data_IF_073207941393
#
_entry.id   IF_073207941393
#
_cell.length_a   1.000
_cell.length_b   1.000
_cell.length_c   1.000
_cell.angle_alpha   90.00
_cell.angle_beta   90.00
_cell.angle_gamma   90.00
#
_symmetry.space_group_name_H-M   'P 1'
#
loop_
_entity.id
_entity.type
_entity.pdbx_description
1 polymer ?
#
# COMPACT_ATOMS: atom_id res chain seq x y z
N UNK A 1 5.44 -43.18 5.95
CA UNK A 1 6.00 -42.78 7.65
C UNK A 1 5.54 -43.18 8.44
N UNK A 2 5.93 -43.71 9.94
CA UNK A 2 4.95 -44.45 11.05
C UNK A 2 4.48 -43.32 11.74
N UNK A 3 3.01 -43.38 12.64
CA UNK A 3 2.46 -42.01 12.97
C UNK A 3 3.20 -41.64 14.38
N UNK A 4 4.32 -42.36 15.29
CA UNK A 4 5.27 -41.89 16.19
C UNK A 4 6.20 -40.53 15.34
N UNK A 5 6.74 -41.24 14.25
CA UNK A 5 7.08 -40.30 13.69
C UNK A 5 6.61 -38.96 13.11
N UNK A 6 5.84 -38.83 12.59
CA UNK A 6 4.48 -38.30 11.53
C UNK A 6 4.59 -37.09 13.28
N UNK A 7 4.18 -37.70 14.12
CA UNK A 7 3.54 -36.66 15.46
C UNK A 7 5.12 -36.31 16.25
N UNK A 8 6.11 -36.53 16.17
CA UNK A 8 7.39 -35.84 16.40
C UNK A 8 7.97 -35.05 15.29
N UNK A 9 7.79 -35.36 13.78
CA UNK A 9 8.14 -34.43 12.75
C UNK A 9 7.03 -33.10 13.06
N UNK A 10 5.70 -32.88 13.53
CA UNK A 10 5.03 -31.99 13.10
C UNK A 10 5.14 -31.19 14.92
N UNK A 11 5.49 -32.05 15.52
CA UNK A 11 6.13 -31.19 17.21
C UNK A 11 7.19 -30.22 16.84
N UNK A 12 8.20 -30.79 16.05
CA UNK A 12 9.94 -30.36 15.81
C UNK A 12 9.32 -28.92 14.91
N UNK A 13 8.64 -29.17 14.04
CA UNK A 13 8.08 -28.05 13.16
C UNK A 13 7.22 -27.00 13.75
N UNK A 14 6.26 -27.35 14.37
CA UNK A 14 6.04 -26.24 15.26
C UNK A 14 6.34 -25.71 15.82
N UNK A 15 7.53 -26.27 16.65
CA UNK A 15 8.53 -25.22 17.55
C UNK A 15 9.41 -24.17 17.14
N UNK A 16 9.55 -25.17 15.87
CA UNK A 16 10.65 -24.30 14.85
C UNK A 16 9.57 -23.25 14.36
N UNK A 17 8.55 -22.97 14.10
CA UNK A 17 7.98 -21.63 13.15
C UNK A 17 6.73 -20.99 14.18
N UNK A 18 7.24 -21.27 15.97
CA UNK A 18 6.36 -20.70 16.94
C UNK A 18 5.08 -20.78 17.08
N UNK A 19 4.03 -21.97 16.70
CA UNK A 19 2.93 -21.89 16.49
C UNK A 19 2.51 -23.16 16.93
N UNK A 20 3.01 -23.35 18.07
CA UNK A 20 2.82 -24.87 19.26
C UNK A 20 1.41 -24.61 19.74
N UNK A 21 1.56 -22.79 19.94
CA UNK A 21 0.52 -22.65 21.01
C UNK A 21 -0.89 -22.79 20.42
N UNK A 22 -1.21 -22.98 18.94
CA UNK A 22 -1.94 -22.93 18.08
C UNK A 22 -2.48 -24.71 17.71
N UNK A 23 -2.09 -25.67 18.22
CA UNK A 23 -1.96 -26.77 17.84
C UNK A 23 -3.54 -27.01 18.07
N UNK A 24 -4.43 -26.88 18.40
CA UNK A 24 -5.88 -27.54 18.90
C UNK A 24 -6.88 -26.33 18.19
N UNK A 25 -6.15 -25.35 17.90
CA UNK A 25 -7.09 -24.39 17.20
C UNK A 25 -7.75 -24.72 15.80
N UNK A 26 -9.05 -24.15 15.31
CA UNK A 26 -8.77 -24.20 13.66
C UNK A 26 -8.01 -23.36 13.01
N UNK A 27 -7.89 -23.62 12.13
CA UNK A 27 -6.88 -23.01 10.78
C UNK A 27 -7.50 -21.50 10.57
N UNK A 28 -8.77 -21.83 10.31
CA UNK A 28 -9.32 -20.52 10.35
C UNK A 28 -9.59 -19.42 11.11
N UNK A 29 -9.63 -19.83 12.16
CA UNK A 29 -9.39 -18.65 13.59
C UNK A 29 -8.23 -17.93 13.30
N UNK A 30 -6.91 -18.41 12.53
CA UNK A 30 -5.80 -18.06 12.87
C UNK A 30 -5.98 -16.33 12.38
N UNK A 31 -5.07 -15.71 12.27
CA UNK A 31 -4.21 -14.63 11.66
C UNK A 31 -3.45 -14.92 10.29
N UNK A 32 -3.87 -13.73 9.46
CA UNK A 32 -2.67 -14.30 8.15
C UNK A 32 -1.78 -14.82 8.46
N UNK A 33 -0.64 -14.09 9.16
CA UNK A 33 0.51 -14.54 8.94
C UNK A 33 1.10 -16.04 10.26
N UNK A 34 -0.32 -16.49 11.39
CA UNK A 34 -0.32 -17.55 11.87
C UNK A 34 -0.73 -18.42 10.69
N UNK A 35 -1.78 -18.34 9.81
CA UNK A 35 -2.11 -19.40 8.93
C UNK A 35 -1.44 -19.57 7.78
N UNK A 36 -0.26 -18.82 7.70
CA UNK A 36 0.68 -18.99 6.41
C UNK A 36 2.05 -19.58 7.22
N UNK A 37 2.49 -19.86 8.25
CA UNK A 37 3.21 -19.91 9.12
C UNK A 37 2.41 -21.76 9.14
N UNK A 38 1.22 -22.12 9.25
CA UNK A 38 0.65 -23.16 9.66
C UNK A 38 0.90 -24.47 8.05
N UNK A 39 1.16 -23.05 7.14
CA UNK A 39 1.11 -23.72 5.54
C UNK A 39 1.93 -24.31 5.34
N UNK A 40 3.38 -23.47 5.68
CA UNK A 40 4.53 -23.63 5.42
C UNK A 40 4.91 -24.56 6.24
N UNK A 41 4.40 -25.11 8.04
CA UNK A 41 4.47 -26.38 9.12
C UNK A 41 3.98 -27.43 7.96
N UNK A 42 2.98 -27.37 7.75
CA UNK A 42 2.23 -28.48 6.55
C UNK A 42 3.72 -29.01 5.84
N UNK A 43 3.84 -28.15 5.01
CA UNK A 43 5.47 -28.48 3.86
C UNK A 43 6.32 -28.97 4.34
N UNK A 44 6.69 -28.41 5.41
CA UNK A 44 7.98 -29.18 6.17
C UNK A 44 7.91 -30.27 7.00
N UNK A 45 6.83 -30.64 7.32
CA UNK A 45 6.84 -31.70 7.66
C UNK A 45 6.81 -33.08 7.19
N UNK A 46 7.20 -33.05 5.66
CA UNK A 46 7.64 -33.59 4.70
C UNK A 46 9.31 -33.87 4.47
N UNK A 47 9.75 -32.86 5.43
CA UNK A 47 11.27 -33.11 5.40
C UNK A 47 11.39 -32.76 3.89
N UNK A 48 11.12 -31.27 2.97
CA UNK A 48 12.32 -31.25 1.70
C UNK A 48 13.27 -30.36 1.47
N UNK A 49 14.24 -30.70 0.89
CA UNK A 49 15.59 -30.30 0.77
C UNK A 49 15.41 -28.58 -0.24
N UNK A 50 14.31 -28.21 -0.71
CA UNK A 50 13.99 -27.05 -1.22
C UNK A 50 12.42 -26.85 -1.23
N UNK A 51 12.14 -25.76 -0.71
CA UNK A 51 10.90 -25.17 -0.77
C UNK A 51 10.80 -23.74 -2.17
N UNK A 52 9.48 -23.61 -2.27
CA UNK A 52 9.14 -22.76 -3.32
C UNK A 52 8.06 -21.90 -2.17
N UNK A 53 8.40 -20.44 -2.56
CA UNK A 53 7.00 -19.74 -1.88
C UNK A 53 6.77 -18.67 -3.27
N UNK A 54 5.95 -18.94 -3.29
CA UNK A 54 4.78 -17.82 -4.21
C UNK A 54 4.23 -16.93 -3.16
N UNK A 55 4.56 -15.35 -3.33
CA UNK A 55 4.55 -14.37 -2.57
C UNK A 55 3.57 -14.48 -1.50
N UNK A 56 4.76 -15.01 -0.43
CA UNK A 56 3.97 -15.27 1.09
C UNK A 56 3.03 -14.29 1.90
N UNK A 57 3.79 -12.82 1.59
CA UNK A 57 3.73 -12.20 2.42
C UNK A 57 2.68 -11.05 1.58
N UNK A 58 1.83 -11.62 0.55
CA UNK A 58 0.83 -10.66 -0.36
C UNK A 58 -0.34 -10.01 0.17
N UNK A 59 -0.57 -10.59 1.86
CA UNK A 59 -2.27 -10.33 2.01
C UNK A 59 -1.78 -9.77 3.61
N UNK A 60 -0.65 -10.08 4.35
CA UNK A 60 0.28 -9.49 5.39
C UNK A 60 0.09 -8.47 5.51
N UNK A 61 0.27 -7.84 6.74
CA UNK A 61 0.43 -6.98 7.25
C UNK A 61 1.70 -6.78 8.08
N UNK A 62 2.46 -5.52 7.84
CA UNK A 62 3.70 -5.54 8.04
C UNK A 62 4.46 -6.29 9.24
N UNK A 63 3.44 -6.81 10.59
CA UNK A 63 4.08 -7.53 11.69
C UNK A 63 3.87 -8.85 11.29
N UNK A 64 2.53 -9.52 10.45
CA UNK A 64 2.59 -10.43 9.73
C UNK A 64 3.49 -11.43 8.69
N UNK A 65 3.81 -9.90 7.69
CA UNK A 65 5.41 -9.95 7.12
C UNK A 65 6.65 -10.41 7.38
N UNK A 66 6.97 -9.82 8.89
CA UNK A 66 7.87 -10.12 9.51
C UNK A 66 7.97 -11.12 10.36
N UNK A 67 7.22 -12.10 10.75
CA UNK A 67 7.37 -13.27 11.48
C UNK A 67 7.27 -14.18 10.58
N UNK A 68 6.84 -14.20 8.85
CA UNK A 68 6.82 -15.44 8.06
C UNK A 68 8.42 -14.78 7.29
N UNK A 69 8.77 -13.79 7.24
CA UNK A 69 10.48 -13.68 6.60
C UNK A 69 11.45 -14.18 7.68
N UNK A 70 11.02 -13.78 9.06
CA UNK A 70 11.87 -14.82 10.77
C UNK A 70 11.97 -16.42 10.10
N UNK A 71 10.57 -16.83 9.78
CA UNK A 71 10.52 -18.13 9.87
C UNK A 71 11.28 -18.48 8.65
N UNK A 72 10.92 -18.13 7.22
CA UNK A 72 12.05 -18.46 6.44
C UNK A 72 13.80 -17.96 6.83
N UNK A 73 14.41 -16.82 7.36
CA UNK A 73 15.56 -17.43 7.66
C UNK A 73 15.96 -18.07 8.60
N UNK A 74 14.90 -18.82 9.87
CA UNK A 74 15.28 -20.04 10.44
C UNK A 74 15.52 -21.10 9.45
N UNK A 75 14.76 -21.34 8.58
CA UNK A 75 14.73 -22.30 7.57
C UNK A 75 15.60 -21.98 6.48
N UNK A 76 16.29 -21.03 5.97
CA UNK A 76 17.82 -20.95 5.25
C UNK A 76 18.88 -21.70 6.16
N UNK A 77 18.89 -21.00 7.38
CA UNK A 77 19.96 -21.34 8.20
C UNK A 77 19.97 -22.91 8.56
N UNK A 78 19.05 -23.68 8.45
CA UNK A 78 18.78 -24.50 8.80
C UNK A 78 19.32 -25.56 7.52
N UNK A 79 19.33 -25.42 6.58
CA UNK A 79 20.25 -25.70 5.06
C UNK A 79 18.92 -25.93 4.00
N UNK A 80 17.85 -25.42 4.26
CA UNK A 80 17.14 -26.07 3.24
C UNK A 80 17.15 -24.53 2.40
N UNK A 81 16.98 -25.19 0.71
CA UNK A 81 17.43 -23.87 0.17
C UNK A 81 15.93 -23.50 -0.23
N UNK A 82 15.78 -21.91 -0.43
CA UNK A 82 14.79 -21.60 -0.55
C UNK A 82 14.88 -20.76 -1.75
N UNK A 83 13.00 -21.03 -2.67
CA UNK A 83 13.20 -20.14 -4.29
C UNK A 83 11.69 -19.15 -3.36
N UNK A 84 11.72 -17.98 -3.61
CA UNK A 84 11.27 -17.57 -3.23
C UNK A 84 10.29 -15.97 -4.14
N UNK A 85 9.32 -16.06 -4.76
CA UNK A 85 8.53 -14.53 -5.56
C UNK A 85 8.06 -14.00 -4.49
N UNK A 86 8.50 -12.57 -4.61
CA UNK A 86 7.94 -11.24 -3.90
C UNK A 86 8.08 -10.04 -4.39
N UNK A 87 7.04 -9.42 -3.68
CA UNK A 87 7.69 -8.14 -4.47
C UNK A 87 7.78 -6.81 -3.20
N UNK A 88 7.64 -7.53 -1.96
CA UNK A 88 8.34 -6.10 -1.29
C UNK A 88 10.54 -6.66 -1.00
N UNK A 89 10.42 -5.46 -2.20
CA UNK A 89 12.12 -5.53 -2.80
C UNK A 89 13.42 -5.32 -1.28
N UNK A 90 12.59 -4.59 -0.30
CA UNK A 90 13.14 -4.49 0.64
C UNK A 90 13.61 -5.82 1.24
N UNK A 91 12.68 -6.55 1.46
CA UNK A 91 12.74 -7.85 2.60
C UNK A 91 14.04 -8.90 1.41
N UNK A 92 13.58 -8.65 0.14
CA UNK A 92 14.56 -9.63 -0.79
C UNK A 92 15.88 -9.47 -0.55
N UNK A 93 16.20 -7.85 -0.80
CA UNK A 93 17.47 -7.14 -0.16
C UNK A 93 17.91 -7.95 0.96
N UNK A 94 16.67 -7.87 1.78
CA UNK A 94 17.46 -8.32 3.61
C UNK A 94 17.49 -9.67 3.69
N UNK A 95 17.02 -10.22 3.09
CA UNK A 95 17.11 -11.85 3.16
C UNK A 95 17.54 -12.72 1.98
N UNK A 96 17.18 -12.58 1.19
CA UNK A 96 18.17 -13.21 -0.10
C UNK A 96 19.38 -13.40 -0.45
N UNK A 97 20.13 -14.10 -0.86
CA UNK A 97 21.79 -14.31 -1.33
C UNK A 97 22.04 -13.95 -2.73
N UNK A 98 20.81 -14.13 -3.68
CA UNK A 98 20.66 -14.29 -4.76
C UNK A 98 19.51 -13.22 -5.32
N UNK A 99 19.47 -12.52 -6.39
CA UNK A 99 18.28 -12.30 -7.12
C UNK A 99 17.85 -12.73 -8.83
N UNK A 100 16.89 -13.38 -8.90
CA UNK A 100 16.91 -13.17 -10.03
C UNK A 100 15.64 -12.47 -10.95
N UNK A 101 16.20 -11.58 -12.17
CA UNK A 101 15.30 -10.83 -12.38
C UNK A 101 14.23 -11.63 -13.84
N UNK A 102 13.48 -11.72 -13.76
CA UNK A 102 12.57 -12.18 -14.88
C UNK A 102 11.76 -11.47 -15.48
N UNK A 103 11.73 -11.02 -17.00
CA UNK A 103 10.86 -9.98 -17.76
C UNK A 103 10.49 -11.09 -19.21
N UNK A 104 9.56 -10.82 -19.64
CA UNK A 104 8.78 -11.55 -20.38
C UNK A 104 9.17 -13.05 -20.61
N UNK A 105 9.34 -14.04 -19.74
CA UNK A 105 9.84 -15.44 -19.90
C UNK A 105 10.87 -15.48 -19.62
N UNK A 106 11.92 -14.33 -19.97
CA UNK A 106 13.42 -14.36 -20.20
C UNK A 106 13.87 -13.96 -18.91
N UNK A 107 15.11 -14.75 -18.44
CA UNK A 107 16.31 -13.93 -17.56
C UNK A 107 16.93 -13.13 -17.98
N UNK A 108 16.51 -12.09 -17.18
CA UNK A 108 17.64 -10.79 -17.38
C UNK A 108 19.01 -10.50 -16.59
N UNK A 109 18.58 -11.17 -15.20
CA UNK A 109 19.99 -11.27 -14.19
C UNK A 109 19.69 -12.20 -13.10
N UNK A 110 20.73 -12.60 -12.64
CA UNK A 110 21.14 -13.74 -11.89
C UNK A 110 22.44 -13.19 -10.92
N UNK A 111 22.02 -12.26 -9.99
CA UNK A 111 23.16 -11.81 -9.09
C UNK A 111 22.67 -11.41 -7.92
N UNK A 112 23.26 -10.82 -6.90
CA UNK A 112 23.49 -10.72 -5.74
C UNK A 112 22.66 -9.18 -5.63
N UNK A 113 21.45 -8.98 -4.73
CA UNK A 113 20.76 -8.13 -4.32
C UNK A 113 21.21 -6.66 -4.72
N UNK A 114 22.59 -6.44 -4.37
CA UNK A 114 23.32 -5.12 -4.14
C UNK A 114 23.71 -4.95 -5.50
N UNK A 115 23.97 -6.04 -6.91
CA UNK A 115 24.41 -6.12 -8.20
C UNK A 115 23.05 -5.72 -8.80
N UNK A 116 22.07 -6.59 -8.27
CA UNK A 116 20.73 -6.46 -9.15
C UNK A 116 20.13 -4.89 -8.46
N UNK A 117 20.13 -4.21 -7.34
CA UNK A 117 19.83 -3.06 -7.50
C UNK A 117 20.28 -1.72 -7.92
N UNK A 118 21.54 -2.13 -8.14
CA UNK A 118 22.51 -1.29 -9.21
C UNK A 118 22.50 -0.93 -10.43
N UNK A 119 21.55 -1.75 -10.57
CA UNK A 119 21.43 -1.41 -11.92
C UNK A 119 20.34 -0.40 -12.57
N UNK A 120 20.83 0.31 -13.51
CA UNK A 120 20.02 1.63 -14.47
C UNK A 120 19.10 1.18 -14.79
N UNK A 121 18.75 0.17 -15.37
CA UNK A 121 17.71 -0.23 -16.24
C UNK A 121 16.61 -1.17 -15.58
N UNK A 122 16.35 -1.02 -14.27
CA UNK A 122 15.49 -1.95 -13.52
C UNK A 122 13.72 -1.20 -13.83
N UNK A 123 13.64 -0.23 -14.45
CA UNK A 123 12.67 0.43 -14.36
C UNK A 123 11.76 -0.03 -15.60
N UNK A 124 12.67 -0.28 -16.99
CA UNK A 124 12.47 -0.70 -17.81
C UNK A 124 11.46 -2.47 -17.66
N UNK A 125 11.69 -2.73 -16.83
CA UNK A 125 11.27 -3.89 -16.18
C UNK A 125 10.11 -3.61 -15.07
N UNK A 126 9.53 -3.03 -14.92
CA UNK A 126 9.00 -2.82 -13.92
C UNK A 126 9.44 -2.71 -12.46
N UNK A 127 10.91 -2.64 -12.05
CA UNK A 127 11.00 -2.52 -10.75
C UNK A 127 11.53 -1.51 -10.22
N UNK A 128 11.35 -1.07 -9.01
CA UNK A 128 12.42 0.16 -8.44
C UNK A 128 12.52 -0.12 -7.30
N UNK A 129 13.97 0.13 -7.53
CA UNK A 129 15.08 -0.46 -6.41
C UNK A 129 14.43 0.16 -5.28
N UNK A 130 15.08 -0.77 -4.15
CA UNK A 130 14.27 -0.39 -2.98
C UNK A 130 14.69 1.14 -2.20
N UNK A 131 13.81 1.55 -1.20
CA UNK A 131 14.22 2.71 -0.90
C UNK A 131 15.43 3.18 -0.28
N UNK A 132 15.95 2.41 0.44
CA UNK A 132 17.53 2.64 0.84
C UNK A 132 18.07 2.58 -0.48
N UNK A 133 18.29 1.83 -1.30
CA UNK A 133 19.25 2.34 -2.84
C UNK A 133 18.73 3.36 -3.13
N UNK A 134 17.69 3.54 -3.39
CA UNK A 134 17.53 4.99 -4.27
C UNK A 134 17.53 6.31 -3.85
N UNK A 135 17.67 6.14 -2.20
CA UNK A 135 18.32 7.31 -1.35
C UNK A 135 19.69 7.24 -1.69
N UNK A 136 20.27 6.47 -1.57
CA UNK A 136 21.77 6.21 -1.79
C UNK A 136 22.29 6.97 -3.19
N UNK A 137 21.42 6.69 -4.43
CA UNK A 137 21.35 6.64 -5.49
C UNK A 137 21.71 8.09 -5.64
N UNK A 138 20.45 8.57 -5.11
CA UNK A 138 20.38 10.54 -5.58
C UNK A 138 21.13 11.46 -4.44
N UNK A 139 21.99 10.45 -3.89
CA UNK A 139 23.42 11.14 -2.99
C UNK A 139 24.47 10.41 -3.59
N UNK A 140 24.30 9.34 -4.49
CA UNK A 140 25.55 9.08 -5.22
C UNK A 140 26.51 8.26 -4.58
N UNK A 141 26.04 7.87 -3.11
CA UNK A 141 26.90 7.03 -1.94
C UNK A 141 26.52 5.66 -2.32
N UNK A 142 28.35 5.24 -2.77
CA UNK A 142 28.53 3.63 -3.57
C UNK A 142 29.21 2.98 -2.16
N UNK A 143 29.17 1.72 -1.99
CA UNK A 143 30.18 0.65 -1.18
C UNK A 143 31.51 0.90 -1.77
N UNK A 144 32.25 0.32 -1.31
CA UNK A 144 33.83 -0.26 -2.04
C UNK A 144 33.99 -0.69 -3.12
N UNK A 145 32.66 -1.77 -3.50
CA UNK A 145 32.56 -2.92 -4.42
C UNK A 145 31.60 -2.02 -5.40
N UNK A 146 31.31 -0.58 -5.51
CA UNK A 146 31.08 0.06 -6.79
C UNK A 146 29.35 0.18 -6.89
N UNK A 147 28.36 -0.57 -5.75
CA UNK A 147 27.67 -1.33 -5.95
C UNK A 147 26.81 -0.10 -4.73
N UNK A 148 25.57 0.05 -4.79
CA UNK A 148 24.68 0.85 -4.00
C UNK A 148 24.00 0.30 -2.92
N UNK A 149 23.79 0.70 -1.33
CA UNK A 149 23.74 -0.32 -0.55
C UNK A 149 21.96 -0.79 -0.65
N UNK A 150 21.48 -1.65 -0.85
CA UNK A 150 20.39 -2.55 -0.75
C UNK A 150 19.35 -3.01 0.52
N UNK A 151 20.22 -2.56 1.67
CA UNK A 151 19.49 -2.24 2.81
C UNK A 151 20.00 -1.05 3.70
N UNK A 152 18.76 -0.95 5.10
CA UNK A 152 19.22 -0.15 6.52
C UNK A 152 20.27 -0.38 6.79
N UNK A 153 20.89 -1.55 7.07
CA UNK A 153 22.67 -1.45 7.71
C UNK A 153 23.24 -1.32 6.71
N UNK A 154 23.23 -1.64 5.59
CA UNK A 154 24.68 -1.12 4.20
C UNK A 154 24.12 0.53 4.44
N UNK A 155 22.92 0.88 3.99
CA UNK A 155 22.98 2.59 4.15
C UNK A 155 23.44 3.09 5.53
N UNK A 156 23.30 2.63 6.49
CA UNK A 156 23.77 3.09 7.93
C UNK A 156 25.99 3.10 7.53
N UNK A 157 26.48 1.72 7.62
CA UNK A 157 27.38 1.78 7.21
C UNK A 157 28.20 2.97 6.76
N UNK A 158 27.34 3.55 5.68
CA UNK A 158 28.03 4.77 4.59
C UNK A 158 27.54 6.22 5.61
N UNK A 159 27.10 5.74 6.78
CA UNK A 159 26.49 6.96 8.10
C UNK A 159 27.23 8.48 7.28
N UNK A 160 28.83 8.70 7.88
CA UNK A 160 29.75 9.30 7.70
C UNK A 160 29.44 10.43 6.27
N UNK A 161 29.04 9.44 5.10
CA UNK A 161 29.24 10.46 3.81
C UNK A 161 27.77 10.65 3.54
N UNK A 162 27.10 10.40 4.56
CA UNK A 162 25.30 11.30 4.15
C UNK A 162 26.17 13.05 4.87
N UNK A 163 24.97 14.11 3.57
CA UNK A 163 25.41 15.37 3.78
C UNK A 163 24.72 15.63 5.35
N UNK A 164 25.06 16.73 5.84
CA UNK A 164 24.47 17.09 7.28
C UNK A 164 22.62 17.82 7.27
N UNK A 165 22.04 17.60 7.84
CA UNK A 165 20.29 17.66 7.61
C UNK A 165 20.30 19.11 7.13
N UNK A 166 21.27 20.26 7.58
CA UNK A 166 21.00 21.21 6.44
C UNK A 166 21.25 21.32 5.03
N UNK A 167 21.68 20.40 4.63
CA UNK A 167 22.06 20.13 3.39
C UNK A 167 21.24 18.82 2.52
N UNK A 168 20.45 18.31 3.42
CA UNK A 168 19.67 17.44 3.09
C UNK A 168 18.32 18.17 2.59
N UNK A 169 17.96 19.17 1.50
CA UNK A 169 17.14 19.84 1.31
C UNK A 169 17.14 18.96 -0.28
N UNK A 170 15.61 18.59 -0.30
CA UNK A 170 15.06 17.58 -1.23
C UNK A 170 15.37 18.77 -2.64
N UNK A 171 14.99 19.95 -2.37
CA UNK A 171 14.79 21.37 -3.63
C UNK A 171 16.07 21.81 -4.04
N UNK A 172 17.36 21.42 -3.63
CA UNK A 172 18.83 21.65 -3.68
C UNK A 172 19.04 20.03 -4.99
N UNK A 173 19.24 19.48 -4.17
CA UNK A 173 19.35 18.04 -4.98
C UNK A 173 18.85 18.14 -6.85
N UNK A 174 17.76 18.70 -6.98
CA UNK A 174 16.95 18.43 -8.16
C UNK A 174 17.34 20.47 -8.95
N UNK A 175 18.12 20.97 -8.49
CA UNK A 175 18.81 22.13 -9.41
C UNK A 175 19.85 21.62 -9.55
N UNK A 176 20.82 20.71 -8.48
CA UNK A 176 22.34 20.53 -9.57
C UNK A 176 22.35 19.80 -10.06
N UNK A 177 21.58 18.30 -10.46
CA UNK A 177 20.95 17.39 -11.59
C UNK A 177 20.43 18.18 -12.42
N UNK A 178 19.89 19.53 -12.34
CA UNK A 178 19.13 20.03 -13.74
C UNK A 178 20.64 21.18 -14.56
N UNK A 179 21.62 20.76 -13.85
CA UNK A 179 22.23 21.61 -14.15
C UNK A 179 23.65 21.21 -15.20
N UNK A 180 23.92 19.66 -14.68
CA UNK A 180 24.36 18.92 -15.72
C UNK A 180 23.86 18.72 -17.02
N UNK A 181 22.36 18.91 -16.84
CA UNK A 181 21.45 18.97 -18.32
C UNK A 181 21.47 19.95 -19.09
N UNK A 182 21.69 21.51 -18.40
CA UNK A 182 21.44 22.37 -19.29
C UNK A 182 22.58 22.85 -20.24
N UNK A 183 23.90 22.31 -19.88
CA UNK A 183 25.15 22.39 -20.44
C UNK A 183 25.05 21.88 -22.73
N UNK A 184 24.19 21.22 -22.34
CA UNK A 184 23.89 20.90 -24.07
C UNK A 184 23.01 21.97 -24.63
N UNK A 185 21.77 22.54 -24.21
CA UNK A 185 21.15 23.55 -25.23
C UNK A 185 21.22 25.14 -24.90
N UNK A 186 22.00 25.41 -25.38
CA UNK A 186 21.45 27.30 -24.88
C UNK A 186 20.02 27.69 -25.42
N UNK A 187 19.65 29.38 -24.34
CA UNK A 187 18.64 30.27 -24.26
C UNK A 187 17.44 29.68 -24.78
N UNK A 188 16.65 29.98 -23.57
CA UNK A 188 15.69 30.73 -23.11
C UNK A 188 15.22 31.24 -21.25
N UNK A 189 15.06 32.69 -21.54
CA UNK A 189 15.31 33.13 -20.10
C UNK A 189 13.79 33.26 -20.17
N UNK A 190 13.02 33.09 -19.53
CA UNK A 190 11.47 33.48 -18.63
C UNK A 190 11.76 33.69 -17.19
N UNK A 191 11.45 35.37 -16.61
CA UNK A 191 11.62 35.89 -15.24
C UNK A 191 10.18 35.43 -14.79
N UNK A 192 10.19 34.76 -13.81
CA UNK A 192 9.43 34.35 -12.75
C UNK A 192 9.23 35.67 -12.00
N UNK A 193 7.80 36.20 -12.16
CA UNK A 193 7.60 37.44 -11.33
C UNK A 193 6.99 36.94 -10.08
N UNK A 194 7.42 36.53 -8.73
CA UNK A 194 6.65 36.12 -7.64
C UNK A 194 5.45 37.23 -7.52
N UNK A 195 4.17 36.60 -7.36
CA UNK A 195 3.15 37.15 -6.95
C UNK A 195 2.96 36.89 -5.88
N UNK A 196 2.86 37.53 -4.50
CA UNK A 196 2.91 37.35 -3.22
C UNK A 196 0.78 37.67 -2.80
N UNK A 197 -0.10 37.11 -3.99
CA UNK A 197 -1.48 37.59 -3.75
C UNK A 197 -2.44 36.27 -3.88
N UNK A 198 -2.41 35.26 -3.01
CA UNK A 198 -2.87 33.81 -3.45
C UNK A 198 -2.95 33.22 -1.66
N UNK A 199 -3.14 34.45 -0.91
CA UNK A 199 -3.78 34.08 0.38
C UNK A 199 -5.47 33.80 0.26
N UNK A 200 -6.00 32.21 -0.24
CA UNK A 200 -6.79 31.99 -0.36
C UNK A 200 -7.49 31.69 1.18
N UNK A 201 -8.41 32.55 1.04
CA UNK A 201 -9.65 32.51 2.06
C UNK A 201 -10.22 31.43 2.63
N UNK A 202 -9.31 30.47 3.70
CA UNK A 202 -10.05 29.35 4.18
C UNK A 202 -11.41 29.65 4.69
N UNK A 203 -12.23 29.26 3.38
CA UNK A 203 -13.60 29.22 3.89
C UNK A 203 -13.54 27.87 4.88
N UNK A 204 -14.38 27.66 5.60
CA UNK A 204 -14.82 26.40 6.86
C UNK A 204 -15.50 25.32 5.84
N UNK A 205 -14.46 24.63 5.29
CA UNK A 205 -14.79 23.34 4.64
C UNK A 205 -15.56 22.69 5.33
N UNK A 206 -17.02 22.72 4.76
CA UNK A 206 -17.44 21.57 5.90
C UNK A 206 -16.89 19.88 5.90
N UNK A 207 -17.07 19.47 7.34
CA UNK A 207 -16.81 17.92 7.03
C UNK A 207 -17.43 16.98 5.91
N UNK A 208 -16.76 16.23 5.43
CA UNK A 208 -17.64 15.18 4.85
C UNK A 208 -18.43 13.76 5.28
N UNK A 209 -17.46 13.43 6.47
CA UNK A 209 -17.92 12.89 7.43
C UNK A 209 -17.51 13.30 9.24
N UNK A 210 -18.62 13.48 9.91
CA UNK A 210 -18.99 13.39 11.22
C UNK A 210 -19.41 12.05 11.90
N UNK A 211 -18.49 11.58 12.58
CA UNK A 211 -18.68 9.85 13.15
C UNK A 211 -18.57 10.31 14.70
N UNK A 212 -19.82 9.72 15.42
CA UNK A 212 -19.99 10.39 16.67
C UNK A 212 -20.45 8.88 17.47
N UNK A 213 -19.71 8.51 18.73
CA UNK A 213 -19.56 7.48 19.34
C UNK A 213 -20.06 6.13 18.61
N UNK A 214 -19.83 6.10 17.57
CA UNK A 214 -19.82 4.91 16.48
C UNK A 214 -19.36 3.48 16.88
N UNK A 215 -19.98 2.26 17.08
CA UNK A 215 -19.74 1.03 17.17
C UNK A 215 -20.52 0.26 16.52
N UNK A 216 -19.88 -0.94 16.28
CA UNK A 216 -20.35 -2.24 15.23
C UNK A 216 -19.70 -3.51 15.80
N UNK A 217 -20.34 -4.74 15.77
CA UNK A 217 -19.47 -5.74 16.09
C UNK A 217 -20.36 -6.92 14.90
N UNK A 218 -19.77 -7.49 14.43
CA UNK A 218 -20.97 -8.71 13.82
C UNK A 218 -21.31 -9.60 14.57
N UNK A 219 -20.77 -10.31 15.85
CA UNK A 219 -21.09 -11.66 16.32
C UNK A 219 -20.96 -10.35 17.53
N UNK A 220 -22.30 -11.38 18.42
CA UNK A 220 -22.44 -10.43 20.02
C UNK A 220 -21.55 -11.27 21.03
N UNK A 221 -20.96 -9.46 21.57
CA UNK A 221 -19.70 -9.52 22.48
C UNK A 221 -18.46 -10.02 21.94
N UNK A 222 -18.38 -9.42 20.25
CA UNK A 222 -17.22 -9.66 19.95
C UNK A 222 -17.26 -8.21 19.52
N UNK A 223 -16.76 -7.14 20.18
CA UNK A 223 -16.82 -5.88 19.33
C UNK A 223 -15.75 -5.46 18.36
N UNK A 224 -15.95 -4.59 17.51
CA UNK A 224 -14.84 -4.46 16.04
C UNK A 224 -14.46 -3.37 16.26
N UNK A 225 -15.60 -2.33 16.45
CA UNK A 225 -15.65 -0.81 16.32
C UNK A 225 -15.70 0.03 17.76
N UNK A 226 -15.41 0.71 19.08
CA UNK A 226 -15.54 0.91 20.12
C UNK A 226 -15.33 2.36 19.76
N UNK A 227 -16.51 2.91 20.34
CA UNK A 227 -16.62 4.41 20.30
C UNK A 227 -15.66 5.41 19.98
N UNK A 228 -15.91 5.26 17.64
CA UNK A 228 -15.24 5.83 17.04
C UNK A 228 -15.91 7.37 17.23
N UNK A 229 -14.91 7.93 17.54
CA UNK A 229 -15.32 9.67 17.20
C UNK A 229 -13.86 10.16 16.22
N UNK A 230 -15.00 10.80 15.28
CA UNK A 230 -13.60 11.11 13.74
C UNK A 230 -14.59 12.02 12.91
N UNK A 231 -14.34 12.58 12.40
CA UNK A 231 -14.34 13.79 11.65
C UNK A 231 -13.69 14.05 10.24
N UNK A 232 -13.97 13.63 9.06
CA UNK A 232 -13.50 13.55 7.35
C UNK A 232 -13.22 14.34 6.67
N UNK A 233 -11.99 15.46 6.41
CA UNK A 233 -12.21 16.78 5.85
C UNK A 233 -12.01 15.94 4.31
N UNK A 234 -11.71 16.95 3.16
CA UNK A 234 -11.88 16.62 1.85
C UNK A 234 -10.46 16.28 1.39
N UNK A 235 -9.01 16.06 2.40
CA UNK A 235 -7.90 16.09 2.16
C UNK A 235 -7.63 14.47 2.16
N UNK A 236 -6.96 13.80 1.00
CA UNK A 236 -6.70 12.85 0.53
C UNK A 236 -6.13 12.66 2.22
N UNK A 237 -7.20 10.61 2.81
CA UNK A 237 -7.05 10.55 3.81
C UNK A 237 -6.67 8.67 4.07
N UNK A 238 -5.17 8.93 4.53
CA UNK A 238 -4.77 6.99 4.29
C UNK A 238 -5.28 6.79 5.76
N UNK A 239 -6.13 5.37 5.93
CA UNK A 239 -6.46 4.77 7.06
C UNK A 239 -5.51 3.65 7.19
N UNK A 240 -4.91 3.31 8.45
CA UNK A 240 -3.52 2.63 8.35
C UNK A 240 -3.77 2.30 9.44
N UNK A 241 -3.14 0.44 10.14
CA UNK A 241 -3.52 -0.32 11.25
C UNK A 241 -3.19 -1.76 10.86
N UNK A 242 -3.13 -2.56 11.92
CA UNK A 242 -2.67 -4.18 11.67
C UNK A 242 -4.23 -4.45 10.76
N UNK A 243 -3.92 -5.82 10.54
CA UNK A 243 -5.25 -6.56 9.94
C UNK A 243 -6.22 -6.91 11.53
N UNK A 244 -7.45 -6.98 11.35
CA UNK A 244 -8.17 -7.00 12.37
C UNK A 244 -8.58 -5.57 13.45
N UNK A 245 -7.63 -4.42 12.65
CA UNK A 245 -7.89 -2.76 13.20
C UNK A 245 -9.72 -2.48 13.16
N UNK A 246 -10.02 -2.75 12.24
CA UNK A 246 -11.37 -2.52 12.05
C UNK A 246 -11.42 -1.59 10.72
N UNK A 247 -10.73 -1.55 10.31
CA UNK A 247 -10.46 -0.51 8.68
C UNK A 247 -11.53 -0.85 7.95
N UNK A 248 -11.32 -1.84 7.74
CA UNK A 248 -12.49 -2.67 6.59
C UNK A 248 -14.03 -1.95 6.62
N UNK A 249 -14.32 -2.15 8.43
CA UNK A 249 -15.62 -2.31 9.07
C UNK A 249 -15.81 -0.51 8.82
N UNK A 250 -14.71 0.09 9.36
CA UNK A 250 -15.31 1.88 9.41
C UNK A 250 -15.94 1.98 7.64
N UNK A 251 -14.94 1.71 6.58
CA UNK A 251 -15.13 2.16 5.50
C UNK A 251 -16.49 1.44 4.98
N UNK A 252 -16.79 0.44 5.08
CA UNK A 252 -18.30 -0.01 5.07
C UNK A 252 -19.06 1.02 5.55
N UNK A 253 -19.15 1.13 6.60
CA UNK A 253 -20.36 1.68 7.38
C UNK A 253 -19.92 3.06 6.62
N UNK A 254 -19.17 3.66 6.29
CA UNK A 254 -19.19 5.54 5.64
C UNK A 254 -20.20 4.86 4.54
N UNK A 255 -19.19 3.85 3.50
CA UNK A 255 -20.17 3.32 2.32
C UNK A 255 -22.19 3.31 2.37
N UNK A 256 -22.31 2.90 3.95
CA UNK A 256 -23.67 2.85 4.24
C UNK A 256 -23.60 0.40 4.07
N UNK A 257 -22.67 0.15 3.78
CA UNK A 257 -22.89 -0.90 3.60
C UNK A 257 -23.28 -2.38 4.49
N UNK A 258 -22.84 -1.72 5.69
CA UNK A 258 -23.13 -1.73 7.30
C UNK A 258 -24.04 -0.72 8.20
N UNK A 259 -24.87 -1.18 9.11
CA UNK A 259 -25.44 -0.33 9.78
C UNK A 259 -24.94 0.02 10.74
N UNK A 260 -24.19 0.70 11.99
CA UNK A 260 -23.97 1.05 13.03
C UNK A 260 -24.98 0.48 14.02
N UNK A 261 -24.21 -0.30 15.21
CA UNK A 261 -25.26 -0.85 16.33
C UNK A 261 -25.30 0.70 17.30
N UNK A 262 -24.36 1.37 17.34
CA UNK A 262 -24.12 2.24 18.66
C UNK A 262 -23.74 3.67 17.70
N UNK A 263 -24.17 5.07 18.39
CA UNK A 263 -23.31 6.08 17.56
C UNK A 263 -24.50 6.56 16.28
N UNK A 264 -23.89 7.28 15.39
CA UNK A 264 -23.95 7.91 14.10
C UNK A 264 -23.10 8.53 13.54
N UNK A 265 -23.39 8.22 12.22
CA UNK A 265 -22.52 8.68 10.85
C UNK A 265 -23.15 10.11 10.04
N UNK A 266 -22.97 11.03 9.85
CA UNK A 266 -23.23 11.99 9.25
C UNK A 266 -22.43 11.78 7.36
N UNK A 267 -23.32 12.26 6.79
CA UNK A 267 -22.50 13.02 5.57
C UNK A 267 -22.68 14.00 4.76
N UNK A 268 -22.12 14.98 4.94
CA UNK A 268 -22.56 15.97 4.51
C UNK A 268 -23.19 17.07 5.08
N UNK A 269 -23.29 16.87 6.35
CA UNK A 269 -24.09 17.20 7.99
C UNK A 269 -26.01 16.43 7.44
N UNK A 270 -25.90 15.42 6.64
CA UNK A 270 -27.19 14.42 7.05
C UNK A 270 -26.99 13.19 7.79
N UNK A 271 -27.76 12.54 8.06
CA UNK A 271 -27.65 11.29 8.78
C UNK A 271 -27.84 10.21 7.89
N UNK A 272 -26.58 9.41 8.13
CA UNK A 272 -26.54 8.11 7.13
C UNK A 272 -27.69 7.18 7.51
N UNK A 273 -28.34 7.07 8.64
CA UNK A 273 -29.07 6.29 9.06
C UNK A 273 -30.58 6.44 7.87
N UNK A 274 -30.78 6.95 7.31
CA UNK A 274 -31.71 7.40 6.72
C UNK A 274 -31.57 7.45 5.24
N UNK A 275 -30.55 6.68 4.52
CA UNK A 275 -29.93 6.66 3.52
C UNK A 275 -29.96 5.51 3.09
N UNK A 276 -30.08 4.80 1.76
CA UNK A 276 -29.83 3.76 1.45
C UNK A 276 -28.48 3.36 1.11
N UNK A 277 -28.23 2.47 0.40
CA UNK A 277 -27.13 1.92 -0.47
C UNK A 277 -27.51 2.70 -2.01
N UNK A 278 -27.91 2.45 -2.45
CA UNK A 278 -28.73 2.87 -4.02
C UNK A 278 -28.41 4.63 -3.42
N UNK A 279 -29.05 5.26 -3.13
CA UNK A 279 -29.26 6.87 -2.41
C UNK A 279 -27.98 7.22 -2.86
N UNK A 280 -26.69 6.20 -2.07
CA UNK A 280 -25.32 6.56 -1.64
C UNK A 280 -24.16 6.29 -3.06
N UNK A 281 -25.09 5.42 -3.78
CA UNK A 281 -24.36 4.87 -5.28
C UNK A 281 -23.38 5.89 -6.17
N UNK A 282 -24.70 6.93 -6.27
CA UNK A 282 -23.87 8.11 -7.27
C UNK A 282 -22.98 9.00 -6.16
N UNK A 283 -22.85 9.13 -4.82
CA UNK A 283 -22.36 10.16 -4.12
C UNK A 283 -20.82 9.59 -3.60
N UNK A 284 -20.60 8.15 -3.26
CA UNK A 284 -19.51 7.37 -2.57
C UNK A 284 -19.47 6.12 -3.15
N UNK A 285 -18.65 6.31 -4.11
CA UNK A 285 -17.28 5.13 -4.97
C UNK A 285 -16.95 4.31 -3.66
N UNK A 286 -17.14 3.08 -3.90
CA UNK A 286 -16.37 1.90 -3.21
C UNK A 286 -15.27 0.73 -3.82
N UNK A 287 -14.18 0.60 -3.69
CA UNK A 287 -13.42 -0.31 -4.14
C UNK A 287 -13.07 -1.24 -3.45
N UNK A 288 -13.63 -2.31 -3.46
CA UNK A 288 -13.32 -3.75 -2.72
C UNK A 288 -11.41 -4.25 -2.77
N UNK A 289 -11.16 -4.96 -1.87
CA UNK A 289 -10.46 -5.43 -1.85
C UNK A 289 -9.85 -6.31 -2.33
N UNK A 290 -10.81 -7.17 -3.13
CA UNK A 290 -10.48 -8.31 -3.77
C UNK A 290 -11.57 -7.64 -5.07
N UNK A 291 -10.53 -8.06 -6.61
CA UNK A 291 -11.74 -7.38 -7.71
C UNK A 291 -12.38 -8.44 -7.60
N UNK A 292 -12.13 -9.65 -7.50
CA UNK A 292 -13.26 -10.66 -8.26
C UNK A 292 -14.40 -10.58 -7.25
N UNK A 293 -14.42 -10.03 -6.02
CA UNK A 293 -16.14 -9.49 -5.68
C UNK A 293 -16.65 -8.75 -6.12
N UNK A 294 -16.18 -7.57 -6.90
CA UNK A 294 -17.09 -7.02 -7.73
C UNK A 294 -16.78 -6.87 -9.05
N UNK A 295 -16.07 -7.53 -9.70
CA UNK A 295 -16.06 -7.85 -11.50
C UNK A 295 -17.12 -9.20 -11.48
N UNK A 296 -18.16 -8.58 -12.55
CA UNK A 296 -19.51 -9.95 -12.93
C UNK A 296 -19.21 -9.67 -13.85
N UNK A 297 -19.04 -8.64 -15.02
CA UNK A 297 -19.32 -8.97 -16.42
C UNK A 297 -17.91 -9.66 -17.42
N UNK A 298 -18.52 -10.07 -18.59
CA UNK A 298 -17.51 -10.74 -19.60
C UNK A 298 -16.59 -10.11 -20.64
N UNK A 299 -16.95 -8.20 -20.64
CA UNK A 299 -16.18 -7.28 -21.10
C UNK A 299 -16.12 -6.48 -20.06
N UNK A 300 -14.63 -6.09 -20.15
CA UNK A 300 -14.17 -4.35 -19.68
C UNK A 300 -14.57 -3.39 -19.79
N UNK A 301 -15.07 -3.39 -20.84
CA UNK A 301 -15.74 -1.81 -20.90
C UNK A 301 -17.08 -2.34 -20.30
N UNK A 302 -18.12 -2.90 -20.87
CA UNK A 302 -19.14 -3.42 -20.25
C UNK A 302 -18.94 -3.65 -18.53
N UNK A 303 -18.06 -4.01 -18.22
CA UNK A 303 -17.90 -3.89 -15.96
C UNK A 303 -17.93 -2.06 -15.89
N UNK A 304 -16.97 -1.63 -16.78
CA UNK A 304 -16.98 -0.18 -16.59
C UNK A 304 -17.84 0.15 -16.54
N UNK A 305 -18.86 0.61 -17.93
CA UNK A 305 -20.09 1.10 -18.15
C UNK A 305 -21.35 0.96 -16.95
N UNK A 306 -21.47 -0.23 -16.53
CA UNK A 306 -22.43 -0.86 -15.33
C UNK A 306 -22.42 0.34 -14.38
N UNK A 307 -21.77 0.77 -13.72
CA UNK A 307 -22.18 1.60 -12.17
C UNK A 307 -22.28 2.92 -13.09
N UNK A 308 -22.04 3.65 -13.53
CA UNK A 308 -22.54 4.82 -14.23
C UNK A 308 -23.97 4.79 -14.55
N UNK A 309 -24.71 3.55 -15.69
CA UNK A 309 -26.10 3.01 -16.05
C UNK A 309 -26.73 2.75 -15.01
N UNK A 310 -26.40 2.05 -13.99
CA UNK A 310 -27.25 2.05 -12.58
C UNK A 310 -27.52 3.19 -11.94
N UNK A 311 -26.49 4.39 -12.14
CA UNK A 311 -26.81 5.90 -11.07
C UNK A 311 -27.56 6.49 -12.19
N UNK A 312 -28.41 6.69 -13.36
CA UNK A 312 -28.84 6.74 -14.33
C UNK A 312 -28.22 7.67 -15.55
N UNK A 313 -27.28 7.29 -16.01
CA UNK A 313 -26.21 8.36 -17.20
C UNK A 313 -27.25 7.37 -18.27
N UNK A 314 -27.59 8.07 -19.24
CA UNK A 314 -26.90 7.10 -20.65
C UNK A 314 -26.33 6.51 -21.13
N UNK A 315 -26.88 5.62 -22.34
CA UNK A 315 -25.43 4.72 -22.84
C UNK A 315 -24.43 5.25 -23.13
N UNK A 316 -24.67 6.03 -24.20
CA UNK A 316 -23.23 7.11 -24.62
C UNK A 316 -22.71 7.72 -23.34
N UNK A 317 -23.35 8.76 -22.29
CA UNK A 317 -22.62 8.78 -21.14
C UNK A 317 -22.27 8.28 -20.25
N UNK A 318 -22.31 7.01 -19.78
CA UNK A 318 -21.53 5.64 -19.73
C UNK A 318 -20.78 5.59 -20.33
N UNK A 319 -19.96 4.90 -21.72
CA UNK A 319 -19.74 4.74 -22.78
C UNK A 319 -18.37 6.05 -22.72
N UNK A 320 -18.38 7.05 -22.82
CA UNK A 320 -17.74 7.86 -22.57
C UNK A 320 -16.75 8.05 -21.35
N UNK A 321 -18.04 8.08 -20.06
CA UNK A 321 -16.71 8.16 -19.06
C UNK A 321 -16.38 6.71 -18.66
N UNK A 322 -16.80 5.40 -18.99
CA UNK A 322 -16.06 4.17 -18.86
C UNK A 322 -14.52 4.50 -19.66
N UNK A 323 -15.19 4.95 -21.02
CA UNK A 323 -13.56 4.82 -22.06
C UNK A 323 -12.27 6.34 -21.20
N UNK A 324 -12.91 7.28 -20.30
CA UNK A 324 -12.19 7.76 -19.62
C UNK A 324 -11.45 7.37 -18.70
N UNK A 325 -12.40 6.74 -17.89
CA UNK A 325 -11.85 6.01 -16.54
C UNK A 325 -10.79 4.91 -16.79
N UNK A 326 -10.99 4.09 -18.29
CA UNK A 326 -10.02 2.76 -18.77
C UNK A 326 -8.32 4.04 -19.17
N UNK A 327 -9.08 4.86 -19.67
CA UNK A 327 -7.65 5.69 -20.18
C UNK A 327 -6.82 6.05 -18.92
N UNK A 328 -7.68 6.91 -17.84
CA UNK A 328 -6.66 7.24 -16.53
C UNK A 328 -5.97 5.75 -15.62
N UNK A 329 -6.46 5.01 -15.71
CA UNK A 329 -5.74 3.61 -15.77
C UNK A 329 -4.83 2.85 -16.60
N UNK A 330 -4.69 3.27 -17.79
CA UNK A 330 -4.11 3.02 -18.92
C UNK A 330 -4.34 1.24 -19.52
N UNK A 331 -5.72 1.21 -19.40
CA UNK A 331 -6.30 -0.25 -20.20
C UNK A 331 -7.35 0.46 -20.83
N UNK A 332 -7.55 1.10 -21.95
CA UNK A 332 -8.18 1.43 -23.15
C UNK A 332 -7.87 0.18 -24.14
N UNK A 333 -6.92 -0.39 -24.27
CA UNK A 333 -6.49 -1.37 -25.09
C UNK A 333 -6.87 -3.12 -24.65
N UNK A 334 -7.80 -3.22 -23.50
CA UNK A 334 -8.36 -3.93 -22.79
C UNK A 334 -10.11 -3.96 -23.01
N UNK A 335 -10.69 -3.05 -23.47
CA UNK A 335 -11.62 -3.06 -23.49
C UNK A 335 -12.85 -3.98 -23.56
N UNK A 336 -12.49 -4.80 -24.51
CA UNK A 336 -13.14 -5.85 -25.16
C UNK A 336 -12.45 -6.94 -24.45
N UNK A 337 -11.78 -7.09 -23.65
CA UNK A 337 -11.25 -8.41 -23.25
C UNK A 337 -12.41 -8.87 -21.79
N UNK A 338 -11.33 -10.21 -21.57
CA UNK A 338 -12.50 -10.66 -20.85
C UNK A 338 -11.76 -10.12 -19.40
N UNK A 339 -12.58 -9.69 -18.56
CA UNK A 339 -11.50 -8.97 -16.80
C UNK A 339 -11.21 -9.91 -16.07
N UNK A 340 -11.71 -11.81 -16.26
CA UNK A 340 -11.22 -13.09 -15.35
C UNK A 340 -9.94 -13.25 -16.47
N UNK A 341 -9.48 -12.84 -17.77
CA UNK A 341 -8.66 -13.35 -18.43
C UNK A 341 -7.41 -12.67 -18.27
N UNK A 342 -7.19 -11.30 -17.52
CA UNK A 342 -6.03 -10.53 -17.04
C UNK A 342 -5.62 -10.90 -15.96
N UNK A 343 -4.79 -10.46 -15.40
CA UNK A 343 -3.76 -10.45 -14.36
C UNK A 343 -4.19 -9.45 -13.32
N UNK A 344 -4.04 -10.09 -11.71
CA UNK A 344 -4.64 -9.87 -10.56
C UNK A 344 -4.65 -7.99 -10.70
N UNK A 345 -3.51 -7.67 -11.14
CA UNK A 345 -3.23 -5.86 -11.47
C UNK A 345 -3.65 -5.84 -11.77
N UNK A 346 -4.34 -5.72 -13.16
CA UNK A 346 -4.84 -5.11 -14.39
C UNK A 346 -6.15 -5.62 -13.83
N UNK A 347 -6.61 -6.38 -13.28
CA UNK A 347 -8.24 -6.77 -12.66
C UNK A 347 -8.43 -5.93 -12.02
N UNK A 348 -7.77 -5.12 -10.72
CA UNK A 348 -7.90 -4.40 -9.46
C UNK A 348 -7.86 -3.13 -10.16
N UNK A 349 -7.20 -2.83 -11.66
CA UNK A 349 -7.04 -1.31 -12.23
C UNK A 349 -8.80 -1.33 -12.96
N UNK A 350 -9.16 -2.34 -13.61
CA UNK A 350 -10.11 -2.22 -13.87
C UNK A 350 -11.73 -2.20 -13.28
N UNK A 351 -11.25 -2.79 -11.42
CA UNK A 351 -12.47 -2.62 -10.67
C UNK A 351 -12.26 -1.16 -10.21
N UNK A 352 -10.91 -0.43 -10.35
CA UNK A 352 -10.80 1.11 -9.58
C UNK A 352 -11.56 1.63 -10.93
N UNK A 353 -11.54 1.35 -12.06
CA UNK A 353 -12.06 2.27 -13.13
C UNK A 353 -13.47 2.67 -13.55
N UNK A 354 -14.06 1.19 -12.84
CA UNK A 354 -15.93 0.69 -12.48
C UNK A 354 -16.36 1.97 -11.78
N UNK A 355 -15.18 2.38 -10.58
CA UNK A 355 -16.01 3.42 -9.98
C UNK A 355 -15.77 4.66 -9.77
N UNK A 356 -14.58 4.75 -10.72
CA UNK A 356 -14.24 6.07 -11.63
C UNK A 356 -14.96 6.77 -12.43
N UNK A 357 -15.45 5.57 -12.88
CA UNK A 357 -16.67 6.31 -14.00
C UNK A 357 -18.25 6.70 -13.39
N UNK A 358 -18.46 6.30 -12.44
CA UNK A 358 -19.45 7.00 -11.68
C UNK A 358 -19.10 8.38 -11.33
N UNK A 359 -17.97 8.44 -11.05
CA UNK A 359 -17.62 10.29 -11.14
C UNK A 359 -18.44 10.68 -9.91
N UNK A 360 -18.00 10.15 -8.67
CA UNK A 360 -18.46 10.13 -7.35
C UNK A 360 -17.89 11.43 -6.19
N UNK A 361 -18.41 11.79 -5.62
CA UNK A 361 -17.87 12.94 -4.90
C UNK A 361 -16.55 12.32 -3.71
N UNK A 362 -16.72 11.24 -3.42
CA UNK A 362 -16.33 10.38 -2.80
C UNK A 362 -15.77 9.00 -2.88
N UNK A 363 -14.51 8.84 -3.11
CA UNK A 363 -14.02 7.43 -3.20
C UNK A 363 -13.09 7.07 -2.31
N UNK A 364 -13.47 5.58 -2.00
CA UNK A 364 -13.07 4.88 -0.96
C UNK A 364 -12.13 3.70 -1.65
N UNK A 365 -11.21 3.40 -1.54
CA UNK A 365 -10.26 2.28 -2.05
C UNK A 365 -9.65 1.58 -0.88
N UNK A 366 -10.08 0.27 -0.99
CA UNK A 366 -9.94 -0.88 0.31
C UNK A 366 -8.40 -1.68 -0.32
N UNK A 367 -7.09 -1.45 -0.21
CA UNK A 367 -5.53 -1.96 -0.44
C UNK A 367 -5.56 -1.82 -1.84
N UNK A 368 -5.52 -0.62 -2.36
CA UNK A 368 -5.61 -0.37 -3.77
C UNK A 368 -4.24 -0.76 -4.21
N UNK A 369 -3.18 -0.63 -3.50
CA UNK A 369 -2.02 -1.15 -4.23
C UNK A 369 -1.09 -2.50 -4.04
N UNK A 370 -2.51 -3.58 -3.55
CA UNK A 370 -1.99 -5.20 -3.88
C UNK A 370 -1.98 -5.22 -4.84
N UNK A 371 -0.74 -6.27 -5.16
CA UNK A 371 -0.52 -7.14 -6.48
C UNK A 371 -0.10 -5.78 -7.61
N UNK A 372 0.12 -4.40 -7.29
CA UNK A 372 0.41 -3.62 -8.07
C UNK A 372 2.24 -3.47 -8.06
N UNK A 373 2.54 -3.39 -9.68
CA UNK A 373 4.04 -3.42 -9.76
C UNK A 373 3.97 -1.55 -9.67
N UNK A 374 5.40 -1.49 -10.00
CA UNK A 374 5.84 0.09 -9.49
C UNK A 374 4.98 0.74 -10.89
N UNK A 375 4.85 0.54 -11.95
CA UNK A 375 3.88 1.28 -12.66
C UNK A 375 2.29 1.69 -12.43
N UNK A 376 1.83 0.41 -11.73
CA UNK A 376 0.35 0.46 -11.16
C UNK A 376 0.23 1.11 -10.47
N UNK A 377 0.92 0.76 -9.31
CA UNK A 377 1.74 1.81 -7.68
C UNK A 377 1.36 3.59 -8.54
N UNK A 378 2.26 4.32 -9.40
CA UNK A 378 2.25 5.15 -9.89
C UNK A 378 0.79 5.81 -10.52
N UNK A 379 0.06 5.05 -11.87
CA UNK A 379 -1.08 5.25 -11.49
C UNK A 379 -2.07 5.83 -11.01
N UNK A 380 -2.01 4.65 -9.43
CA UNK A 380 -2.80 5.16 -8.37
C UNK A 380 -2.49 6.01 -7.69
N UNK A 381 -1.45 6.83 -7.70
CA UNK A 381 -0.60 7.69 -7.02
C UNK A 381 -1.24 8.94 -7.79
N UNK A 382 -1.39 9.04 -8.75
CA UNK A 382 -1.30 9.87 -10.14
C UNK A 382 -3.19 10.42 -10.00
N UNK A 383 -3.73 9.20 -10.19
CA UNK A 383 -5.22 9.19 -9.76
C UNK A 383 -5.51 9.67 -8.87
N UNK A 384 -4.92 9.57 -7.09
CA UNK A 384 -5.27 10.39 -6.17
C UNK A 384 -5.06 11.94 -5.87
N UNK A 385 -3.66 12.22 -6.58
CA UNK A 385 -3.78 13.33 -6.97
C UNK A 385 -4.58 14.66 -7.84
N UNK A 386 -4.84 13.68 -8.96
CA UNK A 386 -5.63 14.40 -9.63
C UNK A 386 -7.25 14.56 -9.08
N UNK A 387 -7.24 13.66 -8.66
CA UNK A 387 -8.94 13.46 -7.92
C UNK A 387 -8.93 14.53 -7.04
N UNK A 388 -8.14 14.32 -5.97
CA UNK A 388 -7.85 15.78 -4.83
C UNK A 388 -7.73 16.93 -5.54
N UNK A 389 -7.30 17.13 -6.70
CA UNK A 389 -7.00 18.39 -7.07
C UNK A 389 -8.49 19.13 -7.79
N UNK A 390 -9.67 18.00 -7.92
CA UNK A 390 -10.79 18.25 -8.51
C UNK A 390 -11.78 18.47 -7.68
N UNK A 391 -11.18 18.53 -5.93
CA UNK A 391 -12.48 18.66 -4.79
C UNK A 391 -12.77 17.57 -4.82
N UNK A 392 -12.40 15.96 -4.79
CA UNK A 392 -13.19 14.94 -4.83
C UNK A 392 -12.41 14.25 -3.24
N UNK A 393 -12.50 13.83 -2.51
CA UNK A 393 -12.45 13.48 -1.62
C UNK A 393 -11.88 11.56 -1.76
N UNK A 394 -10.88 11.28 -1.25
CA UNK A 394 -10.09 9.62 -1.15
C UNK A 394 -9.47 9.57 -0.05
N UNK A 395 -10.27 8.31 0.35
CA UNK A 395 -10.24 7.67 1.76
C UNK A 395 -9.55 6.22 1.46
N UNK A 396 -8.42 6.03 1.91
CA UNK A 396 -7.88 4.64 0.93
C UNK A 396 -7.38 3.96 2.40
N UNK A 397 -7.74 2.98 2.64
CA UNK A 397 -6.67 1.67 3.40
C UNK A 397 -5.55 1.05 2.87
N UNK A 398 -4.32 1.26 3.70
CA UNK A 398 -3.08 0.89 3.20
C UNK A 398 -2.14 0.39 4.42
N UNK A 399 -1.15 -0.72 3.70
CA UNK A 399 -0.33 -1.19 4.42
C UNK A 399 1.10 -0.66 4.04
N UNK A 400 1.25 0.09 2.96
CA UNK A 400 2.36 0.33 2.50
C UNK A 400 3.07 1.68 2.56
N UNK A 401 3.65 2.08 4.11
CA UNK A 401 3.91 3.39 4.49
C UNK A 401 4.52 4.68 3.56
N UNK A 402 5.20 4.19 2.96
CA UNK A 402 6.04 4.69 1.84
C UNK A 402 5.44 5.27 0.69
N UNK A 403 4.12 4.75 0.40
CA UNK A 403 2.84 4.84 -0.47
C UNK A 403 2.13 5.61 0.39
N UNK A 404 1.64 5.58 1.24
CA UNK A 404 1.04 7.01 2.42
C UNK A 404 1.67 7.74 2.70
N UNK A 405 2.96 8.12 2.86
CA UNK A 405 3.74 9.15 2.64
C UNK A 405 3.48 9.84 1.23
N UNK A 406 4.36 9.63 0.49
CA UNK A 406 4.11 9.83 -0.76
C UNK A 406 2.88 10.69 -1.33
N UNK A 407 1.51 10.11 -1.08
CA UNK A 407 0.01 10.00 -1.80
C UNK A 407 -0.94 11.01 -1.24
N UNK A 408 -0.48 10.77 0.68
CA UNK A 408 -1.54 11.48 1.07
C UNK A 408 -1.18 12.24 2.16
N UNK A 409 -2.06 13.51 2.16
CA UNK A 409 -1.93 14.45 3.23
C UNK A 409 -2.26 14.35 4.83
N UNK A 410 -3.14 12.98 5.01
CA UNK A 410 -4.05 13.01 6.07
C UNK A 410 -3.66 11.56 6.97
N UNK A 411 -3.13 11.07 7.80
CA UNK A 411 -3.12 9.31 7.83
C UNK A 411 -4.46 9.66 9.65
N UNK A 412 -4.54 8.31 9.73
CA UNK A 412 -5.60 7.65 10.46
C UNK A 412 -5.06 6.66 10.98
N UNK A 413 -4.76 6.36 12.35
CA UNK A 413 -4.07 5.10 12.79
C UNK A 413 -5.00 4.61 13.31
N UNK A 414 -5.43 3.31 13.58
CA UNK A 414 -6.49 2.50 13.59
C UNK A 414 -5.79 1.09 14.75
N UNK A 415 -5.94 0.08 15.61
CA UNK A 415 -5.38 -0.40 15.98
C UNK A 415 -6.90 -0.98 17.24
N UNK A 416 -7.38 -2.24 17.38
CA UNK A 416 -7.99 -2.62 18.21
C UNK A 416 -9.37 -2.49 18.47
N UNK A 417 -10.18 -1.54 17.31
CA UNK A 417 -11.34 -1.40 16.99
C UNK A 417 -11.02 0.23 17.44
N UNK A 418 -10.22 1.06 17.19
CA UNK A 418 -9.99 2.44 18.05
C UNK A 418 -9.26 3.22 17.42
N UNK A 419 -9.50 4.19 17.12
CA UNK A 419 -8.49 5.42 16.99
C UNK A 419 -7.57 5.94 17.83
N UNK A 420 -6.18 5.74 16.98
CA UNK A 420 -5.19 6.07 18.31
C UNK A 420 -4.31 7.39 17.61
N UNK A 421 -4.38 8.00 16.90
CA UNK A 421 -3.78 8.96 15.97
C UNK A 421 -4.52 9.84 15.12
N UNK A 422 -5.09 10.83 14.39
CA UNK A 422 -5.65 10.96 13.38
C UNK A 422 -4.93 12.38 13.52
N UNK A 423 -3.93 12.73 11.80
CA UNK A 423 -3.61 14.12 11.93
C UNK A 423 -2.51 13.94 10.48
N UNK A 424 -1.75 15.01 10.53
CA UNK A 424 -1.20 15.56 8.68
C UNK A 424 0.18 13.80 9.31
N UNK A 425 0.30 13.68 8.24
CA UNK A 425 1.51 12.15 7.73
C UNK A 425 2.89 13.35 8.81
N UNK A 426 3.48 14.06 8.57
CA UNK A 426 3.93 14.62 9.81
C UNK A 426 4.15 14.16 11.01
N UNK A 427 2.90 14.39 11.77
CA UNK A 427 2.05 14.34 13.15
C UNK A 427 1.64 12.98 13.59
N UNK A 428 1.40 12.31 12.58
CA UNK A 428 1.78 10.69 12.98
C UNK A 428 2.55 9.66 12.86
N UNK A 429 3.42 9.89 11.82
CA UNK A 429 4.34 9.27 11.60
C UNK A 429 5.92 9.81 12.67
N UNK A 430 5.28 11.10 13.77
CA UNK A 430 6.36 10.89 14.28
C UNK A 430 6.51 10.18 15.88
N UNK A 431 4.95 10.09 16.04
CA UNK A 431 4.90 9.43 17.03
C UNK A 431 5.06 7.57 17.03
N UNK A 432 5.97 7.28 17.62
CA UNK A 432 6.35 5.96 17.07
C UNK A 432 6.18 5.17 18.05
N UNK A 433 5.63 5.52 19.29
CA UNK A 433 4.99 4.79 20.51
C UNK A 433 3.56 4.23 19.85
N UNK A 434 2.93 5.35 19.10
CA UNK A 434 1.42 4.65 18.40
C UNK A 434 1.48 4.04 17.60
N UNK A 435 2.47 4.14 16.37
CA UNK A 435 3.02 3.36 15.66
C UNK A 435 3.14 1.69 16.13
N UNK A 436 4.40 1.84 16.97
CA UNK A 436 4.43 0.35 17.77
C UNK A 436 3.45 -0.29 18.23
N UNK A 437 2.45 0.42 18.70
CA UNK A 437 0.79 0.20 19.14
C UNK A 437 0.26 -0.73 18.39
N UNK A 438 0.13 0.06 17.01
CA UNK A 438 -0.40 -0.44 15.93
C UNK A 438 0.08 -1.24 14.89
N UNK A 439 1.08 -2.01 15.53
CA UNK A 439 1.77 -2.61 14.85
C UNK A 439 2.32 -2.46 13.04
N UNK A 440 2.99 -1.05 13.49
CA UNK A 440 2.98 -0.47 12.29
C UNK A 440 4.29 -0.01 11.75
N UNK A 441 5.17 -0.13 10.62
CA UNK A 441 6.37 0.67 10.76
C UNK A 441 6.36 1.76 10.18
N UNK A 442 7.34 3.16 10.33
CA UNK A 442 7.69 4.03 9.76
C UNK A 442 7.82 4.00 8.20
N UNK A 443 8.06 4.88 7.52
CA UNK A 443 7.89 5.44 6.27
C UNK A 443 9.56 4.97 6.37
N UNK A 444 10.72 4.20 5.02
CA UNK A 444 11.83 3.57 4.89
C UNK A 444 12.93 5.54 5.24
N UNK A 445 12.30 6.34 4.62
CA UNK A 445 13.16 7.38 3.94
C UNK A 445 13.09 7.73 5.98
N UNK A 446 12.39 8.03 6.48
CA UNK A 446 11.80 8.62 7.65
C UNK A 446 13.00 7.62 8.19
N UNK A 447 12.83 6.02 8.41
CA UNK A 447 13.68 5.37 9.34
C UNK A 447 15.03 5.83 9.46
N UNK A 448 15.29 5.86 8.05
CA UNK A 448 17.12 6.23 7.89
C UNK A 448 17.23 7.47 8.53
N UNK A 449 16.68 8.95 8.30
CA UNK A 449 16.92 9.48 8.66
C UNK A 449 16.81 9.68 10.34
N UNK A 450 15.88 9.65 10.81
CA UNK A 450 16.10 9.41 12.18
C UNK A 450 17.38 8.12 12.59
N UNK A 451 17.74 7.20 12.27
CA UNK A 451 18.68 7.05 12.53
C UNK A 451 20.24 7.49 11.78
N UNK A 452 20.28 8.44 11.15
CA UNK A 452 21.28 8.91 10.77
C UNK A 452 21.35 10.15 12.04
N UNK A 453 20.51 10.00 12.60
CA UNK A 453 20.26 11.74 13.84
C UNK A 453 19.45 12.96 13.00
N UNK A 454 18.62 12.90 12.09
CA UNK A 454 18.34 14.55 11.08
C UNK A 454 17.01 14.37 12.23
N UNK A 455 16.65 15.67 12.74
CA UNK A 455 15.56 16.14 13.73
C UNK A 455 14.39 16.15 12.77
N UNK A 456 14.07 16.51 10.95
CA UNK A 456 12.89 16.50 10.48
C UNK A 456 12.43 15.25 9.65
N UNK A 457 11.68 15.00 9.94
CA UNK A 457 10.57 13.97 8.80
C UNK A 457 10.89 14.27 7.55
N UNK A 458 11.51 13.38 6.68
CA UNK A 458 11.34 13.18 5.30
C UNK A 458 10.78 11.86 4.72
N UNK A 459 9.69 12.26 4.15
CA UNK A 459 9.14 10.72 3.41
C UNK A 459 9.09 11.09 1.90
N UNK A 460 9.43 11.85 0.83
CA UNK A 460 10.17 11.65 -0.54
C UNK A 460 11.25 12.34 -0.60
N UNK A 461 11.74 11.55 -1.81
CA UNK A 461 12.97 12.09 -1.71
C UNK A 461 12.94 13.88 -3.13
N UNK A 462 11.81 13.85 -3.27
CA UNK A 462 11.18 15.16 -4.05
C UNK A 462 10.80 15.83 -3.00
N UNK A 463 10.43 15.68 -1.81
CA UNK A 463 10.10 16.80 -0.79
C UNK A 463 11.08 17.61 -0.17
#
# INVERSE_FOLDING_TARGET
VPKEEMISRVDEVMELLDIAAYRDRNPFDLSGGQMQRVALAGILAMKPEVIVLDEPTSQLDPAGSEEVFAAVDKLAKSGITIIMVEQKLEKLAEYCDKILLLHQGKQIAFDTPEQIFSRTDLQIYGVNPPAYTRICQAFGLKKENGCYPASLKDALALKDLFPGEEAFCPEKILLDNNKDMKNKNGQMEHSVTTDESMKLTISCKKNVFDIEHLEFQYLENVPVLQDINLTIDHRPTAIIGQNGAGKTTLVKLLKGLLKPMGGSIYYGGSDMAEKTVAMLAGEIGYVFQNPDDQIFKYHVIDEVMFGPQNIGMTKEQAKEKAVAALKLVGLEQLADENPYDLELSERKLVAIASVLAMDTKVLILDEPTIAQDWKGRKIIQKMIRDLSSQGKTVIAILHDMDFVAESFERVIVMAHGKVLADGTKEEVFAQKDVLEQARIDQPYLTKLCQQLGYKNLYFSLKD
#
